data_IF_448106109037
#
_entry.id   IF_448106109037
#
_cell.length_a   1.000
_cell.length_b   1.000
_cell.length_c   1.000
_cell.angle_alpha   90.00
_cell.angle_beta   90.00
_cell.angle_gamma   90.00
#
_symmetry.space_group_name_H-M   'P 1'
#
loop_
_entity.id
_entity.type
_entity.pdbx_description
1 polymer ?
#
# COMPACT_ATOMS: atom_id res chain seq x y z
N UNK A 1 6.56 -20.52 6.09
CA UNK A 1 7.76 -20.71 5.28
C UNK A 1 8.72 -19.87 6.41
N UNK A 2 9.73 -20.03 7.54
CA UNK A 2 10.94 -19.43 7.75
C UNK A 2 11.81 -19.85 7.10
N UNK A 3 12.86 -19.08 6.18
CA UNK A 3 13.60 -19.20 5.75
C UNK A 3 15.10 -19.55 6.80
N UNK A 4 15.59 -20.49 6.98
CA UNK A 4 16.74 -20.79 7.21
C UNK A 4 17.93 -20.04 7.07
N UNK A 5 18.08 -18.67 7.37
CA UNK A 5 18.90 -17.95 6.55
C UNK A 5 19.82 -17.66 7.91
N UNK A 6 21.40 -18.35 8.26
CA UNK A 6 22.39 -17.89 8.85
C UNK A 6 23.07 -16.68 8.52
N UNK A 7 23.04 -15.93 9.40
CA UNK A 7 23.93 -14.82 9.14
C UNK A 7 25.16 -14.71 10.09
N UNK A 8 26.14 -14.42 9.06
CA UNK A 8 27.54 -14.53 9.48
C UNK A 8 27.93 -13.20 10.82
N UNK A 9 28.99 -13.73 11.18
CA UNK A 9 29.08 -12.36 12.45
C UNK A 9 29.78 -11.12 11.58
N UNK A 10 30.21 -10.69 10.48
CA UNK A 10 30.24 -9.74 9.81
C UNK A 10 29.22 -9.04 9.32
N UNK A 11 28.15 -9.49 8.96
CA UNK A 11 26.91 -8.72 8.52
C UNK A 11 26.21 -8.98 9.84
N UNK A 12 26.09 -9.81 10.58
CA UNK A 12 25.48 -9.42 11.94
C UNK A 12 26.03 -8.15 12.81
N UNK A 13 27.58 -7.57 11.90
CA UNK A 13 27.70 -6.90 12.90
C UNK A 13 27.62 -5.16 12.14
N UNK A 14 27.72 -5.28 10.94
CA UNK A 14 27.20 -4.31 9.87
C UNK A 14 25.54 -3.86 10.52
N UNK A 15 24.82 -4.79 10.75
CA UNK A 15 23.17 -4.68 10.85
C UNK A 15 23.35 -4.04 12.50
N UNK A 16 24.35 -4.92 13.21
CA UNK A 16 24.18 -4.10 15.05
C UNK A 16 24.87 -2.32 14.22
N UNK A 17 25.35 -2.16 13.74
CA UNK A 17 26.19 -0.63 13.17
C UNK A 17 24.77 -0.01 12.64
N UNK A 18 24.06 -0.51 11.34
CA UNK A 18 23.08 0.15 10.54
C UNK A 18 21.88 0.58 12.06
N UNK A 19 21.01 -0.11 13.38
CA UNK A 19 20.35 -0.11 13.72
C UNK A 19 20.82 0.79 15.14
N UNK A 20 21.76 0.58 15.36
CA UNK A 20 22.80 1.88 16.36
C UNK A 20 22.58 3.60 15.66
N UNK A 21 22.87 3.51 14.26
CA UNK A 21 23.16 4.78 13.67
C UNK A 21 21.85 5.22 13.41
N UNK A 22 20.71 4.30 13.13
CA UNK A 22 19.18 4.85 13.04
C UNK A 22 18.60 5.45 14.46
N UNK A 23 18.61 4.25 15.71
CA UNK A 23 18.60 4.80 17.03
C UNK A 23 18.79 6.03 17.43
N UNK A 24 20.30 6.49 16.96
CA UNK A 24 20.76 7.88 17.54
C UNK A 24 19.80 8.83 16.49
N UNK A 25 19.78 8.74 15.18
CA UNK A 25 19.27 9.48 14.41
C UNK A 25 18.01 9.57 14.01
N UNK A 26 17.36 8.74 14.57
CA UNK A 26 15.72 9.15 13.78
C UNK A 26 14.52 9.02 15.51
N UNK A 27 14.33 10.41 15.56
CA UNK A 27 13.49 10.70 17.13
C UNK A 27 12.86 9.15 17.18
N UNK A 28 11.82 8.94 16.37
CA UNK A 28 10.83 8.05 16.38
C UNK A 28 10.98 7.20 16.14
N UNK A 29 11.75 6.09 16.03
CA UNK A 29 12.05 4.69 15.77
C UNK A 29 11.22 3.54 16.13
N UNK A 30 10.15 3.43 15.71
CA UNK A 30 9.67 1.67 16.00
C UNK A 30 10.21 0.90 15.67
N UNK A 31 10.34 -0.69 15.84
CA UNK A 31 10.77 -1.61 15.85
C UNK A 31 10.10 -2.37 13.83
N UNK A 32 9.21 -1.81 13.39
CA UNK A 32 8.19 -2.05 12.58
C UNK A 32 9.16 -0.71 11.47
N UNK A 33 9.19 0.42 12.04
CA UNK A 33 9.60 1.48 11.40
C UNK A 33 10.96 1.39 10.63
N UNK A 34 12.33 0.80 11.62
CA UNK A 34 13.48 0.42 12.14
C UNK A 34 13.68 -0.82 10.67
N UNK A 35 12.78 -1.57 10.50
CA UNK A 35 12.63 -2.65 9.78
C UNK A 35 12.33 -2.45 8.02
N UNK A 36 11.48 -1.26 7.72
CA UNK A 36 11.53 -0.66 6.85
C UNK A 36 12.22 0.58 6.09
N UNK A 37 12.80 1.21 7.15
CA UNK A 37 14.07 2.58 6.97
C UNK A 37 15.45 1.27 6.05
N UNK A 38 15.55 0.03 6.87
CA UNK A 38 16.57 -0.88 6.75
C UNK A 38 16.27 -1.29 5.38
N UNK A 39 15.19 -1.54 4.67
CA UNK A 39 15.30 -1.62 3.69
C UNK A 39 15.09 -0.51 2.18
N UNK A 40 14.88 0.84 2.77
CA UNK A 40 14.93 1.95 2.26
C UNK A 40 16.74 2.31 2.04
N UNK A 41 17.55 1.40 2.74
CA UNK A 41 18.81 1.92 2.33
C UNK A 41 19.25 1.27 1.95
N UNK A 42 18.82 -0.63 2.10
CA UNK A 42 18.89 -1.42 0.71
C UNK A 42 18.84 -0.59 -0.45
N UNK A 43 17.76 -0.05 -0.82
CA UNK A 43 17.35 0.46 -2.26
C UNK A 43 18.36 1.19 -2.65
N UNK A 44 19.19 2.63 -1.67
CA UNK A 44 19.31 3.88 -1.76
C UNK A 44 20.88 3.14 -1.95
N UNK A 45 21.62 2.08 -1.26
CA UNK A 45 22.98 2.03 -1.96
C UNK A 45 22.92 1.06 -2.37
N UNK A 46 22.33 -0.13 -3.01
CA UNK A 46 22.25 -0.94 -4.30
C UNK A 46 22.04 0.20 -5.54
N UNK A 47 21.27 1.04 -5.52
CA UNK A 47 21.00 1.63 -6.48
C UNK A 47 22.11 3.26 -6.71
N UNK A 48 22.61 3.67 -5.67
CA UNK A 48 24.47 4.28 -5.72
C UNK A 48 25.73 3.37 -5.87
N UNK A 49 25.60 2.39 -5.69
CA UNK A 49 26.71 1.64 -5.49
C UNK A 49 26.82 0.24 -6.36
N UNK A 50 25.51 -0.32 -6.82
CA UNK A 50 25.18 -2.10 -7.43
C UNK A 50 25.80 -3.26 -6.58
N UNK A 51 25.59 -2.31 -5.05
CA UNK A 51 25.87 -3.36 -4.20
C UNK A 51 25.03 -3.92 -2.97
N UNK A 52 24.39 -5.04 -2.81
CA UNK A 52 23.86 -5.14 -1.19
C UNK A 52 24.56 -4.49 0.25
N UNK A 53 23.95 -3.41 0.76
CA UNK A 53 24.39 -3.16 2.04
C UNK A 53 24.49 -4.54 2.99
N UNK A 54 23.55 -5.44 3.03
CA UNK A 54 23.40 -6.35 3.65
C UNK A 54 22.84 -7.44 2.75
N UNK A 55 23.62 -8.81 3.40
CA UNK A 55 22.77 -9.97 2.54
C UNK A 55 21.19 -10.48 2.82
N UNK A 56 21.47 -9.45 4.02
CA UNK A 56 19.60 -10.01 4.57
C UNK A 56 18.57 -10.18 3.97
N UNK A 57 17.83 -11.20 3.80
CA UNK A 57 16.51 -11.58 2.75
C UNK A 57 15.73 -10.51 3.08
N UNK A 58 15.01 -9.85 2.42
CA UNK A 58 13.56 -8.96 2.84
C UNK A 58 12.13 -9.67 2.39
N UNK A 59 11.74 -10.63 3.29
CA UNK A 59 10.43 -10.83 2.45
C UNK A 59 9.11 -9.91 2.28
N UNK A 60 8.38 -10.03 0.93
CA UNK A 60 7.43 -9.36 0.64
C UNK A 60 6.30 -9.69 1.25
N UNK A 61 5.59 -8.99 2.46
CA UNK A 61 4.52 -9.11 3.34
C UNK A 61 3.49 -7.78 3.19
N UNK A 62 2.11 -8.31 3.45
CA UNK A 62 1.12 -7.18 3.34
C UNK A 62 1.04 -5.73 3.86
N UNK A 63 2.29 -6.08 4.71
CA UNK A 63 2.52 -4.60 5.39
C UNK A 63 4.17 -4.33 5.43
N UNK A 64 4.24 -4.35 3.84
CA UNK A 64 5.47 -3.92 3.81
C UNK A 64 6.75 -5.16 3.83
N UNK A 65 8.04 -4.80 3.47
CA UNK A 65 9.45 -5.57 3.36
C UNK A 65 9.64 -6.05 5.02
N UNK A 66 9.64 -7.29 5.33
CA UNK A 66 10.16 -7.48 6.10
C UNK A 66 11.18 -8.40 6.52
N UNK A 67 12.28 -8.41 7.33
CA UNK A 67 13.57 -9.21 7.84
C UNK A 67 13.17 -9.29 9.12
N UNK A 68 13.45 -10.87 9.20
CA UNK A 68 13.25 -11.45 11.09
C UNK A 68 14.34 -11.32 11.18
N UNK A 69 15.55 -11.43 10.39
CA UNK A 69 17.07 -11.52 11.19
C UNK A 69 17.31 -10.25 11.97
N UNK A 70 16.36 -9.16 11.58
CA UNK A 70 16.78 -7.89 12.28
C UNK A 70 16.35 -8.19 13.80
N UNK A 71 15.34 -8.41 14.40
CA UNK A 71 14.36 -8.60 15.38
C UNK A 71 15.44 -9.32 16.44
N UNK A 72 16.02 -10.79 15.55
CA UNK A 72 17.37 -11.34 16.93
C UNK A 72 18.37 -10.29 16.86
N UNK A 73 19.01 -9.51 16.23
CA UNK A 73 19.64 -8.81 15.99
C UNK A 73 19.47 -7.30 17.19
N UNK A 74 18.50 -7.00 17.38
CA UNK A 74 17.45 -6.47 17.99
C UNK A 74 17.54 -6.43 19.44
N UNK A 75 16.92 -7.95 19.51
CA UNK A 75 16.74 -8.57 21.05
C UNK A 75 18.19 -8.69 21.10
N UNK A 76 19.34 -9.00 20.50
CA UNK A 76 20.70 -9.44 21.37
C UNK A 76 21.18 -7.55 21.59
N UNK A 77 20.98 -7.32 21.17
CA UNK A 77 21.50 -5.35 21.73
C UNK A 77 20.49 -4.72 22.98
N UNK A 78 19.08 -5.49 22.58
CA UNK A 78 18.69 -4.93 24.17
C UNK A 78 19.26 -5.75 25.23
N UNK A 79 19.64 -7.08 25.00
CA UNK A 79 19.91 -7.67 26.23
C UNK A 79 21.79 -7.19 26.66
N UNK A 80 22.41 -6.79 25.84
CA UNK A 80 23.65 -6.48 26.06
C UNK A 80 23.83 -4.95 26.25
N UNK A 81 22.58 -3.98 26.94
CA UNK A 81 22.17 -2.76 26.87
C UNK A 81 22.94 -1.67 25.69
N UNK A 82 22.88 -2.08 24.87
CA UNK A 82 23.37 -1.18 23.72
C UNK A 82 22.60 -0.80 22.81
N UNK A 83 21.11 -0.84 23.30
CA UNK A 83 20.10 -0.34 22.72
C UNK A 83 18.85 0.00 24.50
N UNK A 84 17.90 0.82 23.98
CA UNK A 84 17.13 0.72 25.22
C UNK A 84 15.56 1.01 24.50
N UNK A 85 14.56 0.43 24.85
CA UNK A 85 13.07 0.63 24.65
C UNK A 85 12.54 1.94 25.49
N UNK A 86 12.16 2.77 24.97
CA UNK A 86 11.44 4.20 25.50
C UNK A 86 9.96 4.04 24.99
N UNK A 87 9.44 4.63 25.86
CA UNK A 87 7.69 4.81 25.32
C UNK A 87 8.08 6.35 25.01
N UNK A 88 7.94 6.55 24.07
CA UNK A 88 7.69 8.28 23.19
C UNK A 88 6.02 8.14 23.28
N UNK A 89 5.84 9.48 23.65
CA UNK A 89 4.06 10.00 23.59
C UNK A 89 4.68 11.62 22.68
N UNK A 90 3.89 11.92 21.47
CA UNK A 90 4.39 13.03 20.66
C UNK A 90 3.90 14.30 21.48
N UNK A 91 4.47 14.81 21.51
CA UNK A 91 3.73 16.50 22.85
C UNK A 91 2.98 16.93 21.55
N UNK A 92 2.96 16.95 20.26
CA UNK A 92 2.02 17.65 19.66
C UNK A 92 0.57 17.15 19.16
N UNK A 93 0.47 15.65 19.96
CA UNK A 93 -0.94 14.39 20.26
C UNK A 93 -1.82 14.73 20.97
N UNK A 94 -2.77 14.76 21.12
CA UNK A 94 -3.76 14.46 22.10
C UNK A 94 -3.48 13.68 23.67
N UNK A 95 -3.71 14.28 24.61
CA UNK A 95 -3.69 13.60 26.01
C UNK A 95 -3.63 11.83 25.81
N UNK A 96 -4.32 11.42 24.85
CA UNK A 96 -5.58 10.35 24.76
C UNK A 96 -4.44 9.34 23.60
N UNK A 97 -3.95 10.40 22.63
CA UNK A 97 -3.30 9.20 21.73
C UNK A 97 -2.17 7.85 22.60
N UNK A 98 -2.23 7.22 21.68
CA UNK A 98 -1.70 6.01 22.64
C UNK A 98 -0.14 5.98 22.29
N UNK A 99 0.68 6.18 23.89
CA UNK A 99 2.32 6.18 23.34
C UNK A 99 2.59 4.82 22.88
N UNK A 100 3.43 5.12 22.34
CA UNK A 100 4.04 4.19 20.69
C UNK A 100 6.03 3.44 21.89
N UNK A 101 6.06 2.58 21.49
CA UNK A 101 7.72 2.37 22.05
C UNK A 101 8.59 2.35 20.94
N UNK A 102 9.65 3.39 20.87
CA UNK A 102 10.30 3.50 20.69
C UNK A 102 11.96 2.69 20.87
N UNK A 103 12.82 2.75 19.99
CA UNK A 103 13.74 2.12 20.43
C UNK A 103 15.07 3.35 20.15
N UNK A 104 16.12 3.35 20.76
CA UNK A 104 17.23 4.40 21.39
C UNK A 104 17.97 3.35 21.53
N UNK A 105 19.14 4.00 20.64
CA UNK A 105 20.90 3.66 21.35
C UNK A 105 20.77 4.12 22.34
N UNK A 106 21.94 3.87 23.36
CA UNK A 106 22.55 4.15 24.35
C UNK A 106 24.10 4.66 24.10
N UNK A 107 24.33 4.07 22.65
CA UNK A 107 25.83 4.50 22.40
C UNK A 107 25.99 5.53 21.64
N UNK A 108 27.01 6.13 21.14
CA UNK A 108 27.68 6.71 20.59
C UNK A 108 27.29 6.53 19.49
N UNK A 109 27.23 7.08 18.12
CA UNK A 109 27.15 6.66 16.61
C UNK A 109 28.71 6.32 16.36
N UNK A 110 29.04 4.91 16.55
CA UNK A 110 30.11 4.27 16.12
C UNK A 110 30.66 4.96 14.21
N UNK A 111 31.58 5.33 14.16
CA UNK A 111 32.31 5.37 12.68
C UNK A 111 32.63 4.04 12.02
N UNK A 112 31.88 2.92 12.57
CA UNK A 112 32.44 1.67 12.05
C UNK A 112 31.52 0.89 10.60
N UNK A 113 30.90 1.90 10.92
CA UNK A 113 30.11 2.17 8.82
C UNK A 113 31.17 2.42 7.71
N UNK A 114 31.35 1.67 6.88
CA UNK A 114 32.21 2.25 5.51
C UNK A 114 31.53 3.46 4.79
N UNK A 115 32.52 4.54 4.45
CA UNK A 115 32.28 5.79 4.05
C UNK A 115 30.42 5.90 3.12
N UNK A 116 30.54 4.48 2.49
CA UNK A 116 29.53 3.96 1.14
C UNK A 116 28.29 4.40 1.97
N UNK A 117 28.19 3.42 3.30
CA UNK A 117 27.03 2.83 4.02
C UNK A 117 26.76 4.47 4.88
N UNK A 118 27.46 4.88 5.80
CA UNK A 118 27.46 6.27 6.15
C UNK A 118 26.78 7.01 5.26
N UNK A 119 27.21 7.85 3.74
CA UNK A 119 26.48 8.41 2.93
C UNK A 119 25.46 8.02 2.56
N UNK A 120 24.89 7.00 1.94
CA UNK A 120 23.81 6.04 1.98
C UNK A 120 22.46 6.64 3.18
N UNK A 121 23.36 6.16 4.59
CA UNK A 121 22.32 6.11 5.88
C UNK A 121 22.26 7.79 6.24
N UNK A 122 23.08 9.04 5.90
CA UNK A 122 22.72 10.05 6.05
C UNK A 122 21.65 10.41 4.74
N UNK A 123 21.49 9.83 3.12
CA UNK A 123 20.62 10.43 2.50
C UNK A 123 19.43 9.56 3.06
N UNK A 124 19.12 8.52 3.59
CA UNK A 124 17.88 7.94 4.36
C UNK A 124 16.88 8.54 4.97
N UNK A 125 18.32 9.28 6.01
CA UNK A 125 17.62 9.69 7.16
C UNK A 125 17.03 11.11 6.98
N UNK A 126 17.72 11.75 6.02
CA UNK A 126 17.19 12.92 5.36
C UNK A 126 15.74 12.89 4.81
N UNK A 127 15.88 11.98 4.02
CA UNK A 127 14.75 11.69 3.27
C UNK A 127 13.46 11.21 4.00
N UNK A 128 13.90 10.40 5.17
CA UNK A 128 13.06 9.84 5.94
C UNK A 128 12.72 9.58 7.31
N UNK A 129 13.94 9.98 7.97
CA UNK A 129 14.07 10.04 9.32
C UNK A 129 12.73 10.68 9.80
N UNK A 130 12.10 11.72 9.62
CA UNK A 130 11.02 12.52 10.37
C UNK A 130 9.92 12.16 9.75
N UNK A 131 9.69 11.41 8.80
CA UNK A 131 8.24 10.43 7.83
C UNK A 131 7.80 9.88 8.94
N UNK A 132 6.36 10.07 9.22
CA UNK A 132 5.33 8.87 9.73
C UNK A 132 5.88 7.81 9.17
N UNK A 133 5.91 6.53 10.09
CA UNK A 133 5.28 4.77 9.84
C UNK A 133 4.95 4.78 8.45
N UNK A 134 3.87 5.61 8.28
CA UNK A 134 2.55 5.11 7.07
C UNK A 134 3.11 6.09 6.08
N UNK A 135 3.89 6.94 6.56
CA UNK A 135 4.68 7.35 4.75
C UNK A 135 5.65 5.92 4.35
N UNK A 136 6.40 5.92 5.37
CA UNK A 136 7.58 4.70 5.02
C UNK A 136 7.09 3.81 4.72
N UNK A 137 6.20 3.03 4.52
CA UNK A 137 4.88 2.29 4.85
C UNK A 137 4.81 2.20 3.25
N UNK A 138 3.70 3.45 2.87
CA UNK A 138 3.21 4.11 1.40
C UNK A 138 4.26 3.88 0.93
N UNK A 139 5.60 4.65 0.98
CA UNK A 139 6.84 4.37 0.27
C UNK A 139 7.22 3.17 -0.09
N UNK A 140 7.46 2.26 0.72
CA UNK A 140 8.35 1.12 0.43
C UNK A 140 7.27 -0.07 -0.61
N UNK A 141 6.01 -0.66 -0.23
CA UNK A 141 4.71 -0.88 -0.73
C UNK A 141 4.79 -0.76 -2.32
N UNK A 142 5.18 0.46 -2.73
CA UNK A 142 5.53 0.78 -3.94
C UNK A 142 6.37 1.00 -5.07
N UNK A 143 7.89 0.47 -4.36
CA UNK A 143 9.24 0.23 -4.95
C UNK A 143 8.74 -0.64 -6.11
N UNK A 144 9.68 -0.73 -7.09
CA UNK A 144 9.87 -1.81 -8.32
C UNK A 144 10.47 -3.23 -7.56
N UNK A 145 11.17 -3.08 -6.78
CA UNK A 145 11.62 -4.34 -6.17
C UNK A 145 10.59 -5.08 -5.49
N UNK A 146 9.80 -4.23 -4.41
CA UNK A 146 8.49 -4.62 -3.89
C UNK A 146 7.72 -5.37 -4.55
N UNK A 147 7.34 -4.76 -5.31
CA UNK A 147 5.68 -5.01 -6.41
C UNK A 147 6.27 -6.12 -6.98
N UNK A 148 7.24 -6.18 -7.76
CA UNK A 148 7.58 -7.46 -8.94
C UNK A 148 7.74 -8.60 -8.04
N UNK A 149 7.66 -8.73 -6.49
CA UNK A 149 8.46 -10.02 -5.29
C UNK A 149 6.59 -10.55 -5.38
N UNK A 150 6.66 -11.84 -5.73
CA UNK A 150 5.29 -12.83 -5.00
C UNK A 150 5.50 -12.68 -3.36
N UNK A 151 4.05 -12.08 -2.88
CA UNK A 151 3.94 -12.69 -1.50
C UNK A 151 4.50 -13.88 -0.82
N UNK A 152 5.17 -13.82 0.48
CA UNK A 152 6.34 -14.25 1.45
C UNK A 152 7.44 -14.79 0.17
N UNK A 153 7.75 -14.51 -0.64
CA UNK A 153 9.00 -14.23 -1.63
C UNK A 153 10.17 -13.62 -1.23
N UNK A 154 11.25 -13.68 -1.14
CA UNK A 154 12.51 -13.04 -0.95
C UNK A 154 12.76 -11.78 -1.89
N UNK A 155 12.75 -10.59 -1.48
CA UNK A 155 12.83 -9.78 -2.53
C UNK A 155 14.34 -9.64 -3.33
N UNK A 156 14.24 -10.15 -4.42
CA UNK A 156 15.75 -10.32 -4.97
C UNK A 156 15.89 -8.87 -5.82
N UNK A 157 16.83 -7.89 -4.95
CA UNK A 157 17.69 -6.91 -5.34
C UNK A 157 18.40 -6.96 -6.69
N UNK A 158 19.11 -7.91 -6.54
CA UNK A 158 20.86 -8.17 -7.73
C UNK A 158 19.74 -8.67 -8.94
N UNK A 159 18.21 -8.81 -8.51
CA UNK A 159 17.77 -8.97 -10.51
C UNK A 159 17.73 -8.08 -11.43
N UNK A 160 17.60 -7.34 -10.47
CA UNK A 160 16.98 -5.58 -11.10
C UNK A 160 18.32 -4.82 -11.50
N UNK A 161 18.44 -4.09 -12.54
CA UNK A 161 19.45 -3.44 -12.79
C UNK A 161 19.53 -2.10 -11.42
N UNK A 162 20.86 -1.91 -11.10
CA UNK A 162 21.19 -0.89 -10.73
C UNK A 162 20.55 0.43 -11.37
N UNK A 163 19.87 1.22 -10.67
CA UNK A 163 19.59 2.73 -11.21
C UNK A 163 18.51 3.65 -10.05
N UNK A 164 18.57 5.06 -10.50
CA UNK A 164 17.95 5.69 -9.39
C UNK A 164 16.45 5.15 -9.39
N UNK A 165 15.51 4.73 -10.27
CA UNK A 165 14.05 4.46 -10.14
C UNK A 165 14.24 3.76 -9.27
N UNK A 166 15.09 2.58 -8.70
CA UNK A 166 15.25 2.07 -7.60
C UNK A 166 14.67 2.81 -6.56
N UNK A 167 14.60 3.84 -5.97
CA UNK A 167 14.40 4.90 -5.20
C UNK A 167 12.59 5.68 -5.64
N UNK A 168 12.97 5.55 -6.47
CA UNK A 168 11.30 6.10 -6.72
C UNK A 168 9.88 5.18 -6.37
N UNK A 169 9.11 5.59 -5.56
CA UNK A 169 7.89 5.22 -5.65
C UNK A 169 7.24 4.89 -7.02
N UNK A 170 6.77 4.03 -7.41
CA UNK A 170 6.22 4.08 -8.87
C UNK A 170 4.76 4.31 -8.75
N UNK A 171 4.25 5.36 -9.42
CA UNK A 171 2.85 6.25 -9.85
C UNK A 171 1.98 4.90 -9.97
N UNK A 172 0.47 4.99 -9.70
CA UNK A 172 -0.24 4.01 -9.68
C UNK A 172 -0.44 3.35 -11.69
N UNK A 173 -0.41 4.49 -13.02
CA UNK A 173 0.23 4.06 -13.83
C UNK A 173 1.46 3.30 -14.26
N UNK A 174 2.76 3.64 -13.64
CA UNK A 174 3.76 2.29 -13.71
C UNK A 174 3.66 1.09 -12.97
N UNK A 175 2.45 1.29 -11.98
CA UNK A 175 2.34 -0.21 -10.88
C UNK A 175 1.70 -1.18 -11.83
N UNK A 176 0.47 -0.60 -12.91
CA UNK A 176 -0.30 -1.40 -13.69
C UNK A 176 0.55 -1.86 -14.48
N UNK A 177 1.50 -0.97 -15.48
CA UNK A 177 1.91 -1.42 -16.29
C UNK A 177 2.87 -2.23 -15.84
N UNK A 178 3.50 -2.10 -14.85
CA UNK A 178 4.97 -3.50 -14.54
C UNK A 178 4.25 -4.77 -14.40
N UNK A 179 2.78 -4.91 -14.06
CA UNK A 179 2.36 -5.95 -13.56
C UNK A 179 1.58 -6.82 -14.70
N UNK A 180 1.85 -5.87 -15.83
CA UNK A 180 0.80 -6.42 -17.22
C UNK A 180 -0.72 -6.36 -16.98
N UNK A 181 -1.12 -6.20 -16.11
CA UNK A 181 -2.66 -6.50 -15.71
C UNK A 181 -3.49 -6.30 -16.41
N UNK A 182 -3.20 -4.89 -17.78
CA UNK A 182 -4.31 -4.95 -18.64
C UNK A 182 -3.77 -5.44 -19.90
N UNK A 183 -4.46 -5.99 -20.31
CA UNK A 183 -4.62 -6.54 -21.85
C UNK A 183 -5.68 -5.30 -22.14
N UNK A 184 -4.87 -3.90 -22.76
CA UNK A 184 -5.32 -3.17 -23.34
C UNK A 184 -5.05 -3.16 -24.58
N UNK A 185 -6.31 -2.81 -25.76
CA UNK A 185 -6.30 -2.46 -26.88
C UNK A 185 -5.03 -1.75 -26.68
N UNK A 186 -3.54 -1.57 -27.79
CA UNK A 186 -2.94 -0.69 -27.96
C UNK A 186 -3.59 0.88 -28.02
N UNK A 187 -3.92 1.86 -26.79
CA UNK A 187 -3.77 3.09 -26.72
C UNK A 187 -5.55 3.39 -25.74
N UNK A 188 -5.71 2.34 -25.20
CA UNK A 188 -6.86 2.98 -24.20
C UNK A 188 -6.98 3.38 -22.71
N UNK A 189 -5.45 3.44 -22.71
CA UNK A 189 -5.23 4.57 -21.38
C UNK A 189 -4.29 5.84 -21.16
N UNK A 190 -4.53 6.09 -22.39
CA UNK A 190 -4.53 7.65 -23.01
C UNK A 190 -6.28 8.07 -22.99
N UNK A 191 -6.61 9.21 -22.25
CA UNK A 191 -7.85 9.72 -22.18
C UNK A 191 -8.93 8.89 -22.46
N UNK A 192 -9.66 8.49 -21.48
CA UNK A 192 -11.12 8.83 -21.83
C UNK A 192 -11.86 10.39 -21.67
N UNK A 193 -11.34 11.08 -22.88
CA UNK A 193 -11.99 12.63 -22.72
C UNK A 193 -12.97 12.38 -23.48
N UNK A 194 -14.11 12.48 -23.44
CA UNK A 194 -15.80 12.64 -23.56
C UNK A 194 -16.77 12.32 -23.23
N UNK A 195 -17.04 13.38 -22.69
CA UNK A 195 -19.07 14.01 -22.27
C UNK A 195 -19.13 12.76 -21.47
N UNK A 196 -19.42 13.02 -20.21
CA UNK A 196 -20.59 13.02 -18.81
C UNK A 196 -19.57 13.05 -17.96
N UNK A 197 -18.66 13.75 -17.43
CA UNK A 197 -17.54 13.22 -15.67
C UNK A 197 -18.78 14.72 -15.05
N UNK A 198 -20.16 14.57 -14.43
CA UNK A 198 -20.46 14.63 -13.31
C UNK A 198 -19.75 14.72 -12.14
N UNK A 199 -19.56 15.22 -10.94
CA UNK A 199 -18.57 15.50 -9.97
C UNK A 199 -18.37 14.25 -9.42
N UNK A 200 -18.94 13.32 -9.24
CA UNK A 200 -18.91 12.45 -8.68
C UNK A 200 -17.69 11.16 -9.19
N UNK A 201 -17.52 11.01 -10.63
CA UNK A 201 -17.32 10.05 -11.48
C UNK A 201 -15.97 9.37 -11.00
N UNK A 202 -15.80 7.92 -10.61
CA UNK A 202 -14.88 7.10 -10.66
C UNK A 202 -14.07 6.98 -11.75
N UNK A 203 -12.83 6.70 -11.72
CA UNK A 203 -11.67 6.18 -13.20
C UNK A 203 -11.66 4.48 -13.06
N UNK A 204 -11.05 4.70 -14.22
CA UNK A 204 -11.06 3.18 -14.44
C UNK A 204 -9.22 2.84 -13.76
N UNK A 205 -8.99 3.48 -13.28
CA UNK A 205 -7.19 3.72 -12.63
C UNK A 205 -7.51 3.52 -11.35
N UNK A 206 -8.69 4.13 -10.91
CA UNK A 206 -9.10 3.96 -8.99
C UNK A 206 -9.65 2.76 -8.99
N UNK A 207 -10.60 2.03 -9.87
CA UNK A 207 -10.76 0.43 -10.00
C UNK A 207 -10.01 -0.46 -9.94
N UNK A 208 -8.42 -0.32 -10.30
CA UNK A 208 -7.59 -1.03 -10.14
C UNK A 208 -6.48 -0.60 -8.88
N UNK A 209 -6.88 0.22 -8.54
CA UNK A 209 -6.20 0.68 -7.00
C UNK A 209 -6.62 -0.06 -6.26
N UNK A 210 -8.14 -0.03 -6.14
CA UNK A 210 -8.62 -1.11 -4.91
C UNK A 210 -8.63 -2.47 -5.26
N UNK A 211 -8.60 -3.20 -6.71
CA UNK A 211 -8.11 -4.46 -7.14
C UNK A 211 -6.73 -5.06 -6.74
N UNK A 212 -5.65 -3.96 -7.22
CA UNK A 212 -4.37 -3.97 -6.44
C UNK A 212 -4.23 -4.07 -4.75
N UNK A 213 -4.66 -2.93 -3.96
CA UNK A 213 -5.28 -3.17 -2.58
C UNK A 213 -6.25 -4.40 -2.35
N UNK A 214 -6.78 -4.67 -2.80
CA UNK A 214 -7.62 -5.97 -2.31
C UNK A 214 -6.79 -7.41 -3.08
N UNK A 215 -5.78 -7.42 -3.98
CA UNK A 215 -5.09 -8.53 -4.01
C UNK A 215 -4.10 -8.71 -2.79
N UNK A 216 -4.12 -6.96 -2.51
CA UNK A 216 -3.06 -6.73 -1.17
C UNK A 216 -3.67 -7.37 0.15
N UNK A 217 -4.62 -8.45 0.22
CA UNK A 217 -5.21 -8.99 1.33
C UNK A 217 -4.55 -11.30 1.13
N UNK A 218 -3.98 -11.92 2.00
CA UNK A 218 -3.71 -13.47 1.28
C UNK A 218 -5.01 -14.32 1.20
N UNK A 219 -5.12 -15.20 0.61
CA UNK A 219 -3.60 -15.62 -0.01
C UNK A 219 -3.22 -15.41 -1.24
N UNK A 220 -3.56 -14.98 -2.21
CA UNK A 220 -3.66 -14.57 -3.41
C UNK A 220 -3.12 -13.37 -4.30
N UNK A 221 -2.00 -12.98 -4.34
CA UNK A 221 -1.74 -11.49 -3.99
C UNK A 221 -1.15 -10.99 -5.25
N UNK A 222 -0.79 -11.71 -6.67
CA UNK A 222 -0.43 -11.74 -7.70
C UNK A 222 -1.10 -12.66 -8.64
N UNK A 223 -2.01 -12.91 -9.55
CA UNK A 223 -2.20 -13.64 -10.55
C UNK A 223 -1.10 -14.06 -11.10
N UNK A 224 -1.16 -15.44 -11.47
CA UNK A 224 0.56 -15.29 -12.19
C UNK A 224 0.34 -14.60 -13.75
N UNK A 225 1.37 -14.15 -14.46
CA UNK A 225 1.14 -13.62 -15.93
C UNK A 225 -0.15 -14.29 -16.56
N UNK A 226 -0.07 -16.03 -15.98
CA UNK A 226 -1.57 -16.52 -16.60
C UNK A 226 -2.87 -16.11 -16.54
N UNK A 227 -3.07 -15.59 -15.62
CA UNK A 227 -4.21 -15.22 -14.84
C UNK A 227 -4.45 -13.91 -14.78
N UNK A 228 -4.67 -13.10 -15.81
CA UNK A 228 -4.80 -12.01 -16.35
C UNK A 228 -6.45 -11.15 -15.69
N UNK A 229 -6.84 -11.03 -14.36
CA UNK A 229 -7.63 -10.72 -13.32
C UNK A 229 -8.62 -9.75 -13.95
N UNK A 230 -7.71 -8.23 -14.42
CA UNK A 230 -8.78 -7.29 -15.22
C UNK A 230 -8.57 -7.48 -16.20
N UNK A 231 -10.30 -6.92 -16.59
CA UNK A 231 -10.61 -6.78 -17.68
C UNK A 231 -11.42 -5.03 -17.76
N UNK A 232 -10.25 -4.25 -18.78
CA UNK A 232 -10.49 -2.48 -18.42
C UNK A 232 -11.69 -2.20 -19.45
N UNK A 233 -11.63 -2.88 -20.44
CA UNK A 233 -12.72 -2.86 -21.34
C UNK A 233 -14.32 -3.03 -20.88
N UNK A 234 -14.24 -4.29 -19.39
CA UNK A 234 -15.55 -4.78 -18.92
C UNK A 234 -15.90 -3.86 -17.92
N UNK A 235 -14.48 -3.16 -16.94
CA UNK A 235 -15.34 -2.04 -16.58
C UNK A 235 -15.34 -0.45 -17.21
N UNK A 236 -15.28 -0.17 -18.26
CA UNK A 236 -15.65 0.89 -18.95
C UNK A 236 -17.19 0.57 -19.77
N UNK A 237 -17.19 -0.59 -20.24
CA UNK A 237 -18.82 -0.87 -20.36
C UNK A 237 -19.31 -1.15 -19.30
N UNK A 238 -19.01 -1.31 -17.82
CA UNK A 238 -19.81 -1.46 -16.71
C UNK A 238 -19.91 0.39 -16.29
N UNK A 239 -19.26 1.00 -16.16
CA UNK A 239 -19.26 2.55 -16.42
C UNK A 239 -20.16 3.28 -16.84
N UNK A 240 -20.07 2.74 -18.58
CA UNK A 240 -21.08 3.25 -19.23
C UNK A 240 -22.53 2.58 -18.65
N UNK A 241 -22.71 1.60 -18.94
CA UNK A 241 -24.24 1.05 -18.44
C UNK A 241 -24.69 1.76 -16.80
N UNK A 242 -23.70 2.10 -15.92
CA UNK A 242 -24.02 2.58 -14.84
C UNK A 242 -24.26 4.28 -14.85
N UNK A 243 -24.06 5.10 -15.99
CA UNK A 243 -24.64 6.42 -16.36
C UNK A 243 -25.76 6.20 -17.73
N UNK A 244 -25.81 5.34 -18.22
CA UNK A 244 -27.25 5.45 -19.28
C UNK A 244 -28.36 5.63 -18.12
N UNK A 245 -29.09 6.63 -18.68
CA UNK A 245 -30.28 7.02 -18.77
C UNK A 245 -31.53 5.74 -18.85
N UNK A 246 -32.17 5.80 -17.51
CA UNK A 246 -33.46 4.46 -18.05
C UNK A 246 -34.11 4.93 -19.36
N UNK A 247 -33.73 4.15 -20.30
CA UNK A 247 -34.40 4.00 -21.77
C UNK A 247 -36.58 4.07 -21.28
N UNK A 248 -36.64 3.88 -20.39
CA UNK A 248 -37.89 4.09 -19.48
C UNK A 248 -38.58 5.01 -18.94
N UNK A 249 -38.96 6.62 -20.13
CA UNK A 249 -39.00 7.82 -19.73
C UNK A 249 -39.37 8.37 -18.64
N UNK A 250 -39.70 7.35 -17.56
CA UNK A 250 -39.55 8.22 -15.76
C UNK A 250 -38.71 9.00 -15.00
N UNK A 251 -38.70 10.24 -15.53
CA UNK A 251 -37.70 11.17 -14.59
C UNK A 251 -37.70 10.66 -13.11
N UNK A 252 -37.44 9.57 -12.78
CA UNK A 252 -37.26 9.38 -11.15
C UNK A 252 -35.24 9.91 -11.04
N UNK A 253 -35.35 10.70 -9.79
CA UNK A 253 -33.95 11.18 -9.78
C UNK A 253 -33.31 9.99 -8.85
N UNK A 254 -32.66 9.27 -9.98
CA UNK A 254 -32.05 8.73 -9.07
C UNK A 254 -30.96 9.09 -7.81
N UNK A 255 -31.06 8.89 -6.71
CA UNK A 255 -30.50 8.83 -5.48
C UNK A 255 -29.22 8.83 -5.48
N UNK A 256 -27.78 9.29 -5.04
CA UNK A 256 -26.55 8.66 -5.02
C UNK A 256 -26.24 7.58 -4.47
N UNK A 257 -27.46 6.94 -3.81
CA UNK A 257 -27.53 5.59 -3.68
C UNK A 257 -28.07 4.64 -4.69
N UNK A 258 -28.88 4.92 -5.53
CA UNK A 258 -29.33 4.28 -6.61
C UNK A 258 -28.20 4.22 -6.96
N UNK A 259 -27.26 5.11 -7.59
CA UNK A 259 -26.48 5.09 -8.61
C UNK A 259 -24.78 4.61 -8.22
N UNK A 260 -24.59 4.66 -6.74
CA UNK A 260 -23.86 3.55 -5.93
C UNK A 260 -23.86 2.09 -6.78
N UNK A 261 -25.35 1.64 -6.26
CA UNK A 261 -26.10 0.29 -6.54
C UNK A 261 -26.03 0.38 -7.78
N UNK A 262 -26.07 1.02 -8.89
CA UNK A 262 -26.22 0.60 -10.23
C UNK A 262 -24.60 0.18 -10.75
N UNK A 263 -23.70 1.07 -9.93
CA UNK A 263 -22.42 1.32 -10.58
C UNK A 263 -22.19 -0.47 -9.86
N UNK A 264 -22.27 -0.50 -8.51
CA UNK A 264 -21.66 -1.93 -7.45
C UNK A 264 -22.33 -3.30 -8.40
N UNK A 265 -23.65 -2.88 -9.07
CA UNK A 265 -24.14 -4.51 -9.79
C UNK A 265 -23.72 -4.52 -11.00
N UNK A 266 -23.03 -3.39 -11.66
CA UNK A 266 -23.13 -3.53 -13.43
C UNK A 266 -20.99 -3.90 -13.52
N UNK A 267 -20.70 -3.51 -12.51
CA UNK A 267 -19.01 -3.94 -11.76
C UNK A 267 -19.09 -5.84 -11.79
N UNK A 268 -20.16 -5.97 -11.16
CA UNK A 268 -20.35 -7.54 -10.91
C UNK A 268 -20.50 -8.54 -11.68
N UNK A 269 -21.32 -8.13 -12.57
CA UNK A 269 -22.02 -8.95 -13.53
C UNK A 269 -20.85 -9.32 -15.36
N UNK A 270 -19.55 -8.71 -14.99
CA UNK A 270 -19.06 -8.45 -15.99
C UNK A 270 -17.85 -9.28 -15.68
N UNK A 271 -17.53 -9.91 -14.60
CA UNK A 271 -16.49 -10.35 -13.78
C UNK A 271 -14.93 -9.94 -14.00
N UNK A 272 -14.94 -8.23 -14.12
CA UNK A 272 -13.69 -7.50 -14.43
C UNK A 272 -12.56 -7.57 -13.28
N UNK A 273 -12.88 -8.49 -12.75
CA UNK A 273 -11.69 -8.89 -11.88
C UNK A 273 -11.72 -9.86 -11.15
N UNK A 274 -12.31 -10.84 -11.67
CA UNK A 274 -12.21 -12.41 -11.14
C UNK A 274 -12.81 -13.07 -9.36
N UNK A 275 -11.62 -13.26 -8.76
CA UNK A 275 -11.53 -13.50 -7.41
C UNK A 275 -12.39 -12.53 -6.33
N UNK A 276 -11.90 -11.35 -6.69
CA UNK A 276 -12.09 -10.45 -6.22
C UNK A 276 -13.21 -9.43 -6.26
N UNK A 277 -13.98 -10.37 -7.75
CA UNK A 277 -14.96 -9.01 -7.94
C UNK A 277 -15.50 -8.25 -7.60
N UNK A 278 -16.44 -8.99 -6.55
CA UNK A 278 -17.56 -8.65 -5.87
C UNK A 278 -16.81 -7.28 -4.37
N UNK A 279 -15.51 -7.53 -4.08
CA UNK A 279 -15.11 -6.89 -3.07
C UNK A 279 -14.79 -5.41 -3.88
N UNK A 280 -14.66 -5.18 -4.99
CA UNK A 280 -13.66 -4.31 -5.72
C UNK A 280 -14.75 -3.71 -5.81
N UNK A 281 -15.92 -4.07 -6.60
CA UNK A 281 -17.16 -3.49 -7.10
C UNK A 281 -17.89 -2.90 -5.80
N UNK A 282 -17.65 -2.97 -5.38
CA UNK A 282 -18.19 -2.71 -3.59
C UNK A 282 -17.63 -1.56 -3.14
N UNK A 283 -16.52 -1.27 -3.15
CA UNK A 283 -15.25 -0.81 -2.81
C UNK A 283 -15.70 0.39 -4.10
N UNK A 284 -15.83 0.40 -5.63
CA UNK A 284 -16.01 1.25 -6.16
C UNK A 284 -17.12 2.04 -5.83
N UNK A 285 -18.49 1.25 -5.69
CA UNK A 285 -19.37 1.86 -5.12
C UNK A 285 -19.41 3.07 -3.83
N UNK A 286 -18.77 2.85 -3.21
CA UNK A 286 -18.71 3.34 -1.67
C UNK A 286 -17.65 4.42 -2.07
N UNK A 287 -16.24 4.55 -2.76
CA UNK A 287 -15.81 5.45 -3.23
C UNK A 287 -16.46 6.95 -4.00
N UNK A 288 -17.28 6.19 -5.15
CA UNK A 288 -18.21 6.75 -5.29
C UNK A 288 -19.44 7.53 -4.61
N UNK A 289 -19.89 7.13 -3.33
CA UNK A 289 -20.75 7.53 -2.58
C UNK A 289 -19.81 8.80 -1.78
N UNK A 290 -18.54 8.21 -1.26
CA UNK A 290 -17.32 9.72 -0.68
C UNK A 290 -17.52 10.69 -1.62
N UNK A 291 -17.23 10.66 -2.78
CA UNK A 291 -17.12 11.77 -3.37
C UNK A 291 -17.99 12.83 -3.33
N UNK A 292 -19.55 12.08 -3.14
CA UNK A 292 -20.85 12.78 -3.09
C UNK A 292 -21.10 13.35 -2.01
N UNK A 293 -20.39 13.17 -0.90
CA UNK A 293 -19.97 13.71 0.60
C UNK A 293 -20.82 12.85 1.88
N UNK A 294 -20.65 11.30 1.24
CA UNK A 294 -21.61 10.38 2.31
C UNK A 294 -20.10 9.83 3.20
N UNK A 295 -20.33 9.65 4.57
CA UNK A 295 -19.22 8.73 5.10
C UNK A 295 -19.95 7.53 5.50
N UNK A 296 -19.53 6.96 6.08
CA UNK A 296 -19.23 5.27 5.79
C UNK A 296 -18.88 5.02 8.06
N UNK A 297 -19.47 3.89 8.36
CA UNK A 297 -19.40 3.40 9.76
C UNK A 297 -18.44 2.48 9.21
N UNK A 298 -16.73 2.34 10.05
CA UNK A 298 -16.22 1.17 9.86
C UNK A 298 -16.43 -0.16 9.92
N UNK A 299 -17.32 -0.12 11.43
CA UNK A 299 -17.49 -1.21 12.23
C UNK A 299 -18.74 -2.06 11.36
N UNK A 300 -19.67 -0.77 10.77
CA UNK A 300 -20.88 -1.18 10.78
C UNK A 300 -20.46 -1.74 8.96
N UNK A 301 -19.59 -1.47 8.10
CA UNK A 301 -19.42 -2.20 6.73
C UNK A 301 -18.74 -3.69 7.23
N UNK A 302 -17.52 -3.67 7.90
CA UNK A 302 -16.91 -4.60 8.19
C UNK A 302 -18.02 -5.84 8.86
N UNK A 303 -18.53 -5.39 9.94
CA UNK A 303 -19.55 -6.53 10.77
C UNK A 303 -21.09 -7.34 10.12
N UNK A 304 -21.53 -6.03 8.75
CA UNK A 304 -22.65 -6.35 8.13
C UNK A 304 -22.66 -6.34 6.50
N UNK A 305 -21.70 -7.03 5.85
CA UNK A 305 -22.07 -7.03 4.47
C UNK A 305 -23.11 -7.60 3.73
N UNK A 306 -23.50 -6.45 2.43
CA UNK A 306 -24.62 -7.01 2.05
C UNK A 306 -25.16 -8.42 1.89
N UNK A 307 -26.59 -8.86 1.98
CA UNK A 307 -26.83 -10.18 1.71
C UNK A 307 -26.59 -10.56 0.39
N UNK A 308 -27.06 -10.03 -0.58
CA UNK A 308 -26.97 -10.17 -1.98
C UNK A 308 -26.16 -9.05 -2.58
N UNK A 309 -25.86 -9.91 -3.93
CA UNK A 309 -25.28 -8.50 -4.77
C UNK A 309 -26.25 -8.02 -6.09
N UNK A 310 -27.56 -8.29 -5.84
CA UNK A 310 -28.45 -7.84 -6.70
C UNK A 310 -28.81 -6.31 -6.47
N UNK A 311 -29.20 -5.54 -7.54
CA UNK A 311 -29.36 -3.85 -7.16
C UNK A 311 -30.03 -3.34 -5.73
N UNK A 312 -31.16 -4.77 -5.64
CA UNK A 312 -32.57 -3.79 -4.39
C UNK A 312 -31.33 -4.15 -3.15
N UNK A 313 -30.60 -5.05 -3.04
CA UNK A 313 -30.12 -5.55 -1.92
C UNK A 313 -28.90 -4.56 -1.71
N UNK A 314 -28.06 -4.12 -2.52
CA UNK A 314 -27.11 -3.36 -2.56
C UNK A 314 -27.23 -1.69 -2.39
N UNK A 315 -28.58 -1.67 -2.62
CA UNK A 315 -29.24 0.02 -2.93
C UNK A 315 -29.41 0.02 -1.36
N UNK A 316 -30.14 -0.77 -0.98
CA UNK A 316 -30.77 -0.79 0.93
C UNK A 316 -29.80 -0.76 1.79
N UNK A 317 -28.53 -1.73 1.44
CA UNK A 317 -27.37 -1.74 2.39
C UNK A 317 -26.67 0.17 2.12
N UNK A 318 -26.29 0.24 0.99
CA UNK A 318 -26.13 1.67 1.01
C UNK A 318 -26.48 2.85 1.53
N UNK A 319 -27.85 2.55 1.36
CA UNK A 319 -29.06 3.70 2.06
C UNK A 319 -28.73 3.35 3.95
N UNK A 320 -28.37 2.33 4.11
CA UNK A 320 -28.06 2.21 6.03
C UNK A 320 -26.33 2.40 5.96
N UNK A 321 -25.94 1.42 5.28
CA UNK A 321 -23.88 1.52 5.39
C UNK A 321 -23.20 3.15 5.43
N UNK A 322 -24.13 4.09 4.80
CA UNK A 322 -23.90 5.66 4.41
C UNK A 322 -24.59 6.58 5.00
N UNK A 323 -24.25 7.20 5.53
CA UNK A 323 -24.82 8.89 6.30
C UNK A 323 -24.18 10.28 5.23
N UNK A 324 -25.30 10.75 4.67
CA UNK A 324 -25.01 12.38 4.17
C UNK A 324 -24.37 13.32 4.89
N UNK A 325 -23.28 13.88 4.96
CA UNK A 325 -22.68 14.83 5.78
C UNK A 325 -23.40 16.46 5.41
N UNK A 326 -24.09 16.51 5.99
CA UNK A 326 -25.49 18.01 5.82
C UNK A 326 -24.38 18.85 6.85
N UNK A 327 -23.11 19.02 6.00
CA UNK A 327 -22.59 20.00 6.70
C UNK A 327 -22.52 21.07 5.61
N UNK A 328 -23.12 22.53 5.65
CA UNK A 328 -22.84 23.54 4.79
C UNK A 328 -21.38 23.91 4.82
N UNK A 329 -20.62 23.27 3.49
CA UNK A 329 -18.90 23.60 3.25
C UNK A 329 -18.99 25.43 3.81
N UNK A 330 -18.03 25.58 4.55
CA UNK A 330 -17.54 27.37 4.65
C UNK A 330 -17.25 27.55 3.18
#
# INVERSE_FOLDING_TARGET
MEVDYTMDQEEKDVIKNLIVYLGCTVSHLQEVKLNKLIYVAHLYHYSNYGLLLTKTPFLNFSHGPHASALRSVINEQLESNSMRLEISRSETEPPYSNPCIIIKSCVMKDERLSNQCLNTMKEVVEDWGDKTFRQVLDYTTRTIPFISTPYKDAIELISIQPSESLKCALTLPERVSLHKFIKTPEGAVGKAGGRNNGACSVSVNEAVEIYLALCGDPPEKIPSKENLGFNARAVLDAFGNACDKNEDGTENYLTDTDRAARLTHSLINPAGFRYHNNSVALRIGMLFLKRCGYSFDRNFVEENPPAAHDYESLRDWFGRASSRNDSPHP
#
